data_IF_126406465030
#
_entry.id   IF_126406465030
#
_cell.length_a   1.000
_cell.length_b   1.000
_cell.length_c   1.000
_cell.angle_alpha   90.00
_cell.angle_beta   90.00
_cell.angle_gamma   90.00
#
_symmetry.space_group_name_H-M   'P 1'
#
loop_
_entity.id
_entity.type
_entity.pdbx_description
1 polymer ?
#
# COMPACT_ATOMS: atom_id res chain seq x y z
N UNK A 1 2.26 18.65 -24.43
CA UNK A 1 3.48 18.20 -23.29
C UNK A 1 2.65 17.48 -22.05
N UNK A 2 3.01 16.54 -21.09
CA UNK A 2 2.79 15.86 -20.49
C UNK A 2 2.51 16.78 -19.08
N UNK A 3 1.34 17.21 -18.78
CA UNK A 3 1.28 17.91 -17.27
C UNK A 3 1.91 17.13 -15.76
N UNK A 4 2.88 17.96 -15.32
CA UNK A 4 2.95 16.78 -14.00
C UNK A 4 2.77 17.73 -12.90
N UNK A 5 1.76 17.10 -11.86
CA UNK A 5 0.72 17.74 -11.42
C UNK A 5 1.54 17.30 -9.49
N UNK A 6 1.52 18.27 -9.25
CA UNK A 6 2.28 18.41 -7.72
C UNK A 6 1.19 18.08 -6.55
N UNK A 7 1.20 17.49 -5.69
CA UNK A 7 0.14 16.98 -4.67
C UNK A 7 1.09 16.55 -3.92
N UNK A 8 0.33 17.43 -2.45
CA UNK A 8 0.86 16.62 -1.07
C UNK A 8 0.22 15.08 -1.10
N UNK A 9 1.49 14.33 -0.20
CA UNK A 9 1.08 13.37 0.22
C UNK A 9 -0.30 13.37 0.96
N UNK A 10 -1.30 12.22 1.23
CA UNK A 10 -2.47 12.44 1.65
C UNK A 10 -2.54 11.07 3.01
N UNK A 11 -1.97 10.99 3.81
CA UNK A 11 -1.62 9.75 4.87
C UNK A 11 -2.83 9.48 5.47
N UNK A 12 -3.99 10.15 4.82
CA UNK A 12 -5.63 9.30 5.25
C UNK A 12 -6.36 9.22 4.13
N UNK A 13 -5.47 8.99 2.66
CA UNK A 13 -6.67 8.53 1.72
C UNK A 13 -5.73 7.97 1.31
N UNK A 14 -4.47 7.27 0.97
CA UNK A 14 -3.50 5.97 0.43
C UNK A 14 -3.09 5.23 1.38
N UNK A 15 -3.55 4.15 0.64
CA UNK A 15 -3.38 2.71 1.33
C UNK A 15 -2.22 2.29 0.71
N UNK A 16 -0.65 2.46 1.24
CA UNK A 16 0.39 2.03 1.00
C UNK A 16 0.82 0.81 0.82
N UNK A 17 0.95 -0.08 -0.28
CA UNK A 17 1.38 -1.58 0.06
C UNK A 17 2.63 -1.94 -0.80
N UNK A 18 3.59 -2.50 0.16
CA UNK A 18 4.46 -2.94 -0.26
C UNK A 18 4.85 -3.49 -0.97
N UNK A 19 5.65 -3.77 -2.04
CA UNK A 19 5.40 -5.07 -3.04
C UNK A 19 7.14 -5.49 -2.74
N UNK A 20 7.22 -6.88 -2.51
CA UNK A 20 8.21 -7.90 -2.16
C UNK A 20 9.52 -7.02 -2.58
N UNK A 21 9.90 -6.42 -4.01
CA UNK A 21 10.91 -5.21 -4.11
C UNK A 21 11.11 -4.29 -3.35
N UNK A 22 10.03 -3.40 -2.31
CA UNK A 22 9.96 -2.50 -2.02
C UNK A 22 10.35 -2.94 -0.69
N UNK A 23 9.83 -3.94 -0.09
CA UNK A 23 10.30 -4.43 1.15
C UNK A 23 11.92 -4.91 1.41
N UNK A 24 12.38 -5.34 0.37
CA UNK A 24 13.91 -5.87 -0.07
C UNK A 24 14.53 -4.56 0.24
N UNK A 25 14.33 -2.93 -0.42
CA UNK A 25 14.80 -2.27 -0.68
C UNK A 25 14.98 -1.42 0.52
N UNK A 26 13.82 -1.48 1.69
CA UNK A 26 13.39 -1.38 2.87
C UNK A 26 14.23 -1.88 3.87
N UNK A 27 14.56 -3.20 3.69
CA UNK A 27 15.35 -3.73 5.04
C UNK A 27 17.10 -3.62 4.82
N UNK A 28 17.14 -3.20 3.47
CA UNK A 28 18.69 -3.00 3.58
C UNK A 28 19.29 -1.41 4.00
N UNK A 29 18.33 -0.87 4.13
CA UNK A 29 18.82 0.94 4.71
C UNK A 29 17.60 1.50 5.46
N UNK A 30 16.55 1.43 5.72
CA UNK A 30 15.69 1.60 6.55
C UNK A 30 15.01 0.95 7.60
N UNK A 31 15.35 -0.63 7.35
CA UNK A 31 14.74 -1.53 8.31
C UNK A 31 15.54 -2.50 8.78
N UNK A 32 15.39 -3.81 10.11
CA UNK A 32 16.05 -4.56 10.26
C UNK A 32 15.62 -5.81 9.17
N UNK A 33 16.62 -6.64 8.81
CA UNK A 33 16.67 -7.42 7.63
C UNK A 33 15.48 -8.32 7.97
N UNK A 34 15.22 -8.61 8.63
CA UNK A 34 14.59 -9.51 9.29
C UNK A 34 12.81 -9.05 9.51
N UNK A 35 12.60 -7.28 9.28
CA UNK A 35 11.11 -6.73 9.13
C UNK A 35 10.51 -7.46 8.73
N UNK A 36 9.12 -7.12 9.23
CA UNK A 36 7.85 -7.71 8.58
C UNK A 36 7.28 -6.82 7.78
N UNK A 37 6.10 -6.97 7.54
CA UNK A 37 5.09 -6.71 6.39
C UNK A 37 4.63 -5.37 7.20
N UNK A 38 3.84 -5.47 8.40
CA UNK A 38 3.68 -4.35 9.52
C UNK A 38 4.34 -3.33 9.25
N UNK A 39 6.11 -3.51 9.42
CA UNK A 39 6.91 -2.43 9.51
C UNK A 39 7.66 -1.88 8.48
N UNK A 40 7.19 -2.63 7.41
CA UNK A 40 7.45 -1.99 6.34
C UNK A 40 6.14 -0.94 5.70
N UNK A 41 5.19 -1.34 6.20
CA UNK A 41 3.93 -0.32 5.83
C UNK A 41 4.15 1.21 6.84
N UNK A 42 4.49 0.75 8.25
CA UNK A 42 4.78 1.66 8.76
C UNK A 42 5.50 2.62 8.12
N UNK A 43 6.74 1.99 7.74
CA UNK A 43 8.17 2.97 7.42
C UNK A 43 7.87 3.63 6.08
N UNK A 44 7.25 3.43 5.54
CA UNK A 44 6.50 4.16 3.70
C UNK A 44 5.68 4.93 4.17
N UNK A 45 4.88 4.85 5.63
CA UNK A 45 3.37 5.90 5.65
C UNK A 45 4.99 6.70 5.91
N UNK A 46 5.81 6.84 7.06
CA UNK A 46 6.60 7.73 7.81
C UNK A 46 7.60 8.49 6.84
N UNK A 47 7.55 7.50 5.40
CA UNK A 47 8.36 8.64 4.31
C UNK A 47 7.83 9.22 3.68
N UNK A 48 6.48 8.75 3.08
CA UNK A 48 5.58 9.44 2.52
C UNK A 48 4.78 10.89 3.00
N UNK A 49 4.89 11.12 4.46
CA UNK A 49 4.39 12.04 4.90
C UNK A 49 4.90 13.26 5.24
N UNK A 50 6.74 13.14 4.30
CA UNK A 50 7.32 13.97 4.12
C UNK A 50 7.39 14.46 2.41
N UNK A 51 6.74 13.99 1.75
CA UNK A 51 7.14 13.79 0.78
C UNK A 51 6.42 14.63 -0.12
N UNK A 52 6.98 15.41 -1.57
CA UNK A 52 5.78 16.06 -2.41
C UNK A 52 5.56 14.53 -3.50
N UNK A 53 4.25 14.22 -4.13
CA UNK A 53 3.61 13.10 -4.96
C UNK A 53 3.52 13.98 -6.41
N UNK A 54 5.01 13.28 -7.37
CA UNK A 54 4.40 13.82 -8.62
C UNK A 54 3.64 12.78 -9.52
N UNK A 55 2.80 13.25 -10.36
CA UNK A 55 1.92 12.14 -11.04
C UNK A 55 2.23 12.99 -12.63
N UNK A 56 2.92 11.77 -13.56
CA UNK A 56 2.96 11.94 -14.79
C UNK A 56 2.61 10.33 -15.60
N UNK A 57 2.07 10.90 -16.52
CA UNK A 57 1.36 9.58 -17.27
C UNK A 57 0.75 8.21 -16.44
N UNK A 58 0.17 8.75 -15.46
CA UNK A 58 0.08 7.19 -14.38
C UNK A 58 0.85 7.01 -13.69
N UNK A 59 2.23 7.36 -13.37
CA UNK A 59 3.21 7.10 -12.54
C UNK A 59 3.03 8.18 -11.32
N UNK A 60 2.98 7.85 -10.50
CA UNK A 60 2.98 8.61 -9.18
C UNK A 60 4.19 8.10 -8.63
N UNK A 61 5.11 8.88 -8.20
CA UNK A 61 6.36 9.18 -7.90
C UNK A 61 6.32 10.28 -6.34
N UNK A 62 6.26 9.51 -5.05
CA UNK A 62 6.22 10.35 -3.91
C UNK A 62 7.87 10.68 -3.59
N UNK A 63 8.25 12.50 -4.02
CA UNK A 63 9.85 12.48 -3.74
C UNK A 63 9.63 13.24 -2.24
N UNK A 64 10.33 13.06 -1.41
CA UNK A 64 11.33 13.65 -0.35
C UNK A 64 12.82 13.94 0.04
N UNK A 65 13.17 14.37 0.62
CA UNK A 65 14.34 14.83 0.38
C UNK A 65 15.77 13.67 0.81
N UNK A 66 15.59 12.55 1.36
CA UNK A 66 16.29 11.46 1.33
C UNK A 66 15.98 9.98 0.54
N UNK A 67 14.74 9.73 0.05
CA UNK A 67 13.81 9.10 -0.05
C UNK A 67 12.71 9.55 -1.36
N UNK A 68 12.53 8.39 -2.49
CA UNK A 68 11.34 8.50 -3.50
C UNK A 68 10.88 6.98 -3.19
N UNK A 69 9.54 7.35 -3.42
CA UNK A 69 8.98 6.34 -3.55
C UNK A 69 8.21 6.52 -5.02
N UNK A 70 8.75 5.23 -5.73
CA UNK A 70 7.82 4.94 -6.68
C UNK A 70 6.46 3.99 -6.67
N UNK A 71 5.07 4.40 -7.08
CA UNK A 71 3.70 4.08 -6.57
C UNK A 71 3.41 3.91 -8.03
N UNK A 72 2.34 2.59 -7.99
CA UNK A 72 1.23 2.04 -8.73
C UNK A 72 0.16 1.98 -8.36
N UNK A 73 -0.64 2.74 -9.24
CA UNK A 73 -2.02 2.35 -8.79
C UNK A 73 -2.64 0.67 -8.90
N UNK A 74 -3.76 0.41 -7.60
CA UNK A 74 -3.56 -0.78 -7.61
C UNK A 74 -5.67 -1.00 -8.34
N UNK A 75 -5.72 -2.09 -8.92
CA UNK A 75 -6.80 -2.52 -9.24
C UNK A 75 -7.57 -2.58 -7.99
N UNK A 76 -8.24 -2.29 -7.64
CA UNK A 76 -9.48 -3.10 -6.31
C UNK A 76 -10.84 -3.00 -6.72
N UNK A 77 -11.50 -4.21 -6.23
CA UNK A 77 -12.83 -4.16 -6.25
C UNK A 77 -14.00 -3.63 -5.51
N UNK A 78 -15.22 -3.53 -5.59
CA UNK A 78 -15.74 -2.97 -5.10
C UNK A 78 -16.59 -4.35 -3.77
N UNK A 79 -16.23 -4.16 -2.60
CA UNK A 79 -16.57 -5.34 -2.00
C UNK A 79 -17.84 -5.98 -1.72
N UNK A 80 -19.31 -5.06 -2.40
CA UNK A 80 -20.86 -5.53 -2.63
C UNK A 80 -20.02 -6.63 -3.46
N UNK A 81 -19.72 -6.57 -4.83
CA UNK A 81 -19.25 -7.52 -6.02
C UNK A 81 -18.18 -8.84 -5.51
N UNK A 82 -16.90 -8.48 -4.56
CA UNK A 82 -16.08 -9.21 -4.56
C UNK A 82 -16.27 -10.13 -3.29
N UNK A 83 -17.22 -9.78 -2.28
CA UNK A 83 -17.59 -10.58 -1.17
C UNK A 83 -17.23 -11.99 -1.23
N UNK A 84 -18.16 -12.85 -1.82
CA UNK A 84 -18.54 -13.41 -2.45
C UNK A 84 -17.08 -14.65 -2.73
N UNK A 85 -16.39 -13.91 -3.47
CA UNK A 85 -15.39 -14.60 -3.83
C UNK A 85 -14.06 -14.36 -2.67
N UNK A 86 -13.85 -13.04 -2.27
CA UNK A 86 -13.41 -13.04 -0.73
C UNK A 86 -13.22 -14.22 0.06
N UNK A 87 -14.68 -14.24 0.46
CA UNK A 87 -14.96 -15.54 1.67
C UNK A 87 -14.73 -17.27 0.70
N UNK A 88 -14.83 -17.19 -0.66
CA UNK A 88 -14.28 -18.44 -1.26
C UNK A 88 -12.68 -18.24 -0.83
N UNK A 89 -11.98 -17.40 -1.33
CA UNK A 89 -10.65 -17.31 -0.86
C UNK A 89 -9.66 -17.46 0.74
N UNK A 90 -10.51 -17.06 1.44
CA UNK A 90 -9.92 -17.32 2.77
C UNK A 90 -10.66 -18.23 3.26
N UNK A 91 -11.64 -19.20 2.63
CA UNK A 91 -12.20 -20.16 3.32
C UNK A 91 -11.03 -21.55 2.95
N UNK A 92 -10.28 -20.72 1.92
CA UNK A 92 -9.14 -21.95 1.40
C UNK A 92 -8.07 -22.07 1.91
N UNK A 93 -7.75 -20.94 2.29
CA UNK A 93 -6.77 -21.06 3.56
C UNK A 93 -6.80 -21.80 4.75
N UNK A 94 -5.79 -22.25 5.68
CA UNK A 94 -5.42 -22.49 6.79
C UNK A 94 -6.36 -21.71 7.65
N UNK A 95 -7.51 -22.00 8.90
CA UNK A 95 -7.50 -20.76 9.88
C UNK A 95 -6.60 -19.99 10.49
N UNK A 96 -5.14 -20.55 10.93
CA UNK A 96 -4.70 -19.82 11.66
C UNK A 96 -3.25 -18.84 10.53
N UNK A 97 -3.96 -19.10 9.09
CA UNK A 97 -2.77 -18.92 8.26
C UNK A 97 -2.59 -17.46 8.36
N UNK A 98 -1.25 -16.38 8.71
CA UNK A 98 -1.29 -15.23 8.72
C UNK A 98 -1.82 -14.29 7.47
N UNK A 99 -2.58 -13.48 7.70
CA UNK A 99 -3.35 -12.34 6.70
C UNK A 99 -2.88 -10.78 6.89
N UNK A 100 -2.10 -10.15 5.85
CA UNK A 100 -1.52 -8.53 6.29
C UNK A 100 -2.72 -7.86 6.06
N UNK A 101 -3.91 -7.79 6.72
CA UNK A 101 -4.61 -6.72 6.31
C UNK A 101 -3.72 -5.18 6.20
N UNK A 102 -4.03 -4.35 4.67
CA UNK A 102 -3.72 -3.36 4.71
C UNK A 102 -4.90 -1.73 4.76
N UNK A 103 -4.81 -0.85 5.21
CA UNK A 103 -5.84 0.47 5.22
C UNK A 103 -4.86 1.06 5.33
N UNK A 104 -5.26 2.46 4.83
CA UNK A 104 -4.83 3.47 5.31
C UNK A 104 -4.68 4.26 6.09
N UNK A 105 -4.90 3.11 7.40
CA UNK A 105 -4.36 3.39 8.66
C UNK A 105 -2.88 3.23 9.06
N UNK A 106 -2.57 1.57 8.54
CA UNK A 106 -1.64 0.95 8.56
C UNK A 106 -1.82 -0.60 8.36
N UNK A 107 -1.03 -1.14 8.92
CA UNK A 107 -1.31 -3.11 8.69
C UNK A 107 -1.30 -3.41 10.05
N UNK A 108 -2.18 -4.67 9.68
CA UNK A 108 -2.60 -5.59 10.90
C UNK A 108 -2.44 -6.86 10.61
N UNK A 109 -1.64 -7.99 11.21
CA UNK A 109 -1.58 -9.47 10.74
C UNK A 109 -2.65 -9.84 11.39
N UNK A 110 -3.84 -10.42 10.96
CA UNK A 110 -4.81 -11.38 11.78
C UNK A 110 -4.75 -12.72 10.60
N UNK A 111 -4.96 -13.75 11.56
CA UNK A 111 -5.64 -15.04 11.05
C UNK A 111 -6.82 -15.08 10.26
N UNK A 112 -6.67 -15.77 9.01
CA UNK A 112 -7.61 -15.97 7.99
C UNK A 112 -8.86 -16.15 8.99
N UNK A 113 -8.99 -17.44 10.00
CA UNK A 113 -10.37 -17.84 10.29
C UNK A 113 -11.08 -16.46 11.26
N UNK A 114 -10.04 -15.51 11.40
CA UNK A 114 -11.11 -14.49 12.37
C UNK A 114 -11.17 -13.14 11.18
N UNK A 115 -11.15 -13.49 10.00
CA UNK A 115 -11.48 -12.16 9.09
C UNK A 115 -13.23 -12.23 8.80
N UNK A 116 -13.72 -11.70 9.43
CA UNK A 116 -15.52 -11.59 9.01
C UNK A 116 -15.50 -10.51 8.33
N UNK A 117 -15.59 -11.34 6.97
CA UNK A 117 -16.10 -10.61 5.73
C UNK A 117 -17.48 -9.50 5.64
N UNK A 118 -18.11 -10.07 6.31
CA UNK A 118 -19.32 -9.13 6.60
C UNK A 118 -19.27 -8.07 7.21
N UNK A 119 -18.34 -8.17 8.40
CA UNK A 119 -18.17 -6.33 9.27
C UNK A 119 -17.47 -5.83 8.26
N UNK A 120 -16.17 -6.43 7.49
CA UNK A 120 -15.29 -5.62 6.74
C UNK A 120 -16.18 -4.87 5.65
N UNK A 121 -17.39 -5.60 5.06
CA UNK A 121 -18.08 -4.72 3.81
C UNK A 121 -19.13 -3.46 4.67
N UNK A 122 -18.53 -3.34 5.86
CA UNK A 122 -19.73 -2.46 6.75
C UNK A 122 -18.89 -1.40 6.76
N UNK A 123 -17.58 -1.21 6.64
CA UNK A 123 -16.33 -0.19 7.28
C UNK A 123 -15.87 0.07 5.75
N UNK A 124 -15.68 -0.52 4.89
CA UNK A 124 -14.77 -0.65 3.46
C UNK A 124 -15.64 -0.99 2.49
N UNK A 125 -15.17 -0.12 1.37
CA UNK A 125 -15.87 -0.13 -0.23
C UNK A 125 -15.56 -0.85 -1.34
N UNK A 126 -14.08 -1.27 -0.90
CA UNK A 126 -12.86 -1.82 -1.98
C UNK A 126 -11.98 -2.49 -1.76
N UNK A 127 -11.91 -3.50 -1.90
CA UNK A 127 -11.02 -4.95 -1.58
C UNK A 127 -10.30 -5.60 -2.58
N UNK A 128 -9.30 -6.20 -2.41
CA UNK A 128 -8.14 -6.51 -3.29
C UNK A 128 -7.38 -7.43 -1.94
N UNK A 129 -7.13 -9.47 -2.47
CA UNK A 129 -6.78 -10.01 -1.36
C UNK A 129 -5.80 -10.47 -2.99
N UNK A 130 -4.53 -10.46 -2.26
CA UNK A 130 -3.34 -11.49 -2.64
C UNK A 130 -3.02 -12.52 -2.02
N UNK A 131 -3.19 -13.91 -2.67
CA UNK A 131 -2.87 -15.33 -1.67
C UNK A 131 -1.22 -14.71 -1.28
N UNK A 132 -0.36 -14.86 -3.07
CA UNK A 132 1.08 -15.05 -2.94
C UNK A 132 1.60 -14.46 -1.80
N UNK A 133 1.20 -12.80 -1.71
CA UNK A 133 1.38 -11.74 -1.02
C UNK A 133 0.76 -12.34 0.57
N UNK A 134 0.26 -13.15 1.13
CA UNK A 134 -0.86 -13.21 1.97
C UNK A 134 -1.54 -11.63 2.76
N UNK A 135 -1.88 -10.45 1.43
CA UNK A 135 -2.33 -9.60 1.67
C UNK A 135 -3.53 -9.09 1.17
N UNK A 136 -4.71 -8.74 2.30
CA UNK A 136 -5.80 -8.32 2.13
C UNK A 136 -5.34 -6.48 2.20
N UNK A 137 -6.01 -5.97 0.72
CA UNK A 137 -5.73 -4.54 0.65
C UNK A 137 -7.23 -3.67 0.85
N UNK A 138 -7.71 -3.03 1.97
CA UNK A 138 -8.94 -2.59 2.26
C UNK A 138 -8.97 -1.05 1.83
N UNK A 139 -10.02 -0.29 1.51
CA UNK A 139 -10.42 0.65 1.24
C UNK A 139 -11.70 1.35 1.36
N UNK A 140 -11.35 2.54 1.83
CA UNK A 140 -13.13 3.44 1.73
C UNK A 140 -13.36 4.01 0.45
N UNK A 141 -14.47 5.12 0.30
CA UNK A 141 -14.78 5.68 -0.42
C UNK A 141 -13.78 7.00 -0.75
N UNK A 142 -13.18 7.70 -1.80
CA UNK A 142 -12.10 8.34 -2.13
C UNK A 142 -10.52 7.81 -1.74
N UNK A 143 -10.29 6.85 -0.67
CA UNK A 143 -8.85 5.76 -0.77
C UNK A 143 -8.50 5.63 -2.03
N UNK A 144 -7.32 5.51 -2.18
CA UNK A 144 -6.78 5.21 -3.33
C UNK A 144 -5.56 4.00 -3.00
N UNK A 145 -5.27 2.69 -3.41
CA UNK A 145 -4.51 1.35 -3.23
C UNK A 145 -3.43 1.35 -4.28
N UNK A 146 -2.40 1.90 -3.50
CA UNK A 146 -0.78 2.01 -4.50
C UNK A 146 0.36 1.19 -4.08
N UNK A 147 0.81 0.19 -4.75
CA UNK A 147 1.60 -0.50 -4.81
C UNK A 147 2.82 0.20 -4.71
N UNK A 148 3.60 0.58 -3.61
CA UNK A 148 4.99 0.44 -3.47
C UNK A 148 5.92 -0.17 -4.50
N UNK A 149 5.92 0.09 -5.59
CA UNK A 149 6.56 -0.11 -6.42
C UNK A 149 8.33 -0.39 -6.08
N UNK A 150 9.18 0.45 -5.73
CA UNK A 150 10.08 0.61 -5.39
C UNK A 150 10.50 1.96 -4.57
N UNK A 151 11.78 1.49 -3.30
CA UNK A 151 11.86 2.83 -2.67
C UNK A 151 13.45 3.00 -3.24
N UNK A 152 13.86 4.23 -3.01
CA UNK A 152 15.17 4.58 -3.57
C UNK A 152 15.70 6.37 -3.98
N UNK A 153 17.02 6.51 -3.37
CA UNK A 153 17.41 7.57 -2.98
C UNK A 153 16.80 8.92 -4.39
N UNK A 154 16.35 10.27 -4.47
CA UNK A 154 15.75 10.87 -5.20
C UNK A 154 16.95 11.27 -6.24
N UNK A 155 16.29 10.89 -7.71
CA UNK A 155 17.49 11.87 -9.25
C UNK A 155 17.24 13.09 -8.55
N UNK A 156 18.32 13.50 -9.63
CA UNK A 156 18.61 15.11 -9.70
C UNK A 156 17.52 15.67 -10.08
N UNK A 157 16.59 14.98 -10.98
CA UNK A 157 15.95 16.18 -11.58
C UNK A 157 14.67 15.86 -10.56
N UNK A 158 14.47 15.09 -9.90
CA UNK A 158 12.99 15.00 -8.71
C UNK A 158 13.56 15.59 -7.58
N UNK A 159 14.94 16.35 -6.79
CA UNK A 159 15.22 17.07 -6.05
C UNK A 159 14.74 18.50 -6.30
N UNK A 160 15.05 18.92 -7.72
CA UNK A 160 14.55 20.24 -8.26
C UNK A 160 13.43 20.13 -7.95
N UNK A 161 12.31 19.40 -8.17
CA UNK A 161 10.67 19.58 -8.30
C UNK A 161 10.44 19.95 -6.94
N UNK A 162 11.02 19.33 -5.97
CA UNK A 162 10.74 19.68 -4.37
C UNK A 162 11.21 20.91 -3.74
N UNK A 163 12.70 20.76 -3.96
CA UNK A 163 13.40 22.72 -3.53
C UNK A 163 12.50 23.69 -4.08
#
# INVERSE_FOLDING_TARGET
>A
MAETIVRKFDPNKWVLVPTRHALERLRKRELSPSADVPEAVHALRRLASTTKVLIKNDVWVAVGTERTLVLSEMRTMSLEKYQDELKRHLSRLHPTYTVYVITAEGCRPTSAGQLDVDDLATEFEYARFSGEARTLVLAREGEKALAVVTVRPPRKKERKLIE
#
